data_IF_384740729901
#
_entry.id   IF_384740729901
#
_cell.length_a   1.000
_cell.length_b   1.000
_cell.length_c   1.000
_cell.angle_alpha   90.00
_cell.angle_beta   90.00
_cell.angle_gamma   90.00
#
_symmetry.space_group_name_H-M   'P 1'
#
loop_
_entity.id
_entity.type
_entity.pdbx_description
1 polymer ?
#
# COMPACT_ATOMS: atom_id res chain seq x y z
N UNK A 1 -15.18 6.58 1.99
CA UNK A 1 -13.74 6.34 2.61
C UNK A 1 -12.49 6.82 2.60
N UNK A 2 -11.57 7.60 3.20
CA UNK A 2 -10.52 8.36 2.95
C UNK A 2 -9.46 7.55 2.57
N UNK A 3 -8.87 7.25 1.36
CA UNK A 3 -7.59 6.20 1.39
C UNK A 3 -6.28 6.95 1.07
N UNK A 4 -5.74 6.32 2.18
CA UNK A 4 -4.31 7.07 1.51
C UNK A 4 -3.64 5.93 0.97
N UNK A 5 -2.89 6.15 -0.04
CA UNK A 5 -2.09 5.39 -0.47
C UNK A 5 -0.47 5.42 -0.36
N UNK A 6 0.23 4.78 0.29
CA UNK A 6 1.78 4.55 0.31
C UNK A 6 2.67 3.74 -0.52
N UNK A 7 2.76 4.35 -1.45
CA UNK A 7 3.48 3.79 -2.92
C UNK A 7 5.48 3.55 -2.69
N UNK A 8 5.67 2.53 -2.50
CA UNK A 8 6.93 2.32 -2.27
C UNK A 8 8.02 1.44 -3.66
N UNK A 9 9.03 2.25 -3.79
CA UNK A 9 9.76 1.99 -4.82
C UNK A 9 10.88 1.15 -4.57
N UNK A 10 11.55 0.89 -3.39
CA UNK A 10 12.66 0.37 -2.87
C UNK A 10 13.24 -0.87 -3.33
N UNK A 11 14.40 -0.22 -3.94
CA UNK A 11 15.99 -1.07 -4.37
C UNK A 11 16.28 -0.70 -2.67
N UNK A 12 16.48 -1.93 -2.11
CA UNK A 12 17.65 -2.04 -0.62
C UNK A 12 18.78 -0.85 -0.92
N UNK A 13 18.42 -0.22 -0.41
CA UNK A 13 20.43 0.91 -0.10
C UNK A 13 19.87 1.39 1.66
N UNK A 14 20.44 0.31 2.53
CA UNK A 14 20.14 -0.12 3.85
C UNK A 14 21.17 0.93 4.49
N UNK A 15 22.03 1.91 3.71
CA UNK A 15 22.81 3.43 3.82
C UNK A 15 21.76 4.65 4.09
N UNK A 16 20.36 4.32 3.71
CA UNK A 16 19.53 5.23 4.17
C UNK A 16 18.04 5.57 4.72
N UNK A 17 18.29 6.46 5.89
CA UNK A 17 17.14 6.57 6.73
C UNK A 17 15.86 7.07 6.36
N UNK A 18 15.93 7.61 4.61
CA UNK A 18 14.46 7.92 3.93
C UNK A 18 14.23 7.23 2.84
N UNK A 19 13.44 6.48 2.21
CA UNK A 19 13.45 6.04 1.54
C UNK A 19 12.41 6.11 0.75
N UNK A 20 12.86 6.32 -0.96
CA UNK A 20 11.96 6.93 -2.29
C UNK A 20 10.04 6.09 -2.14
N UNK A 21 9.58 7.22 -1.84
CA UNK A 21 8.32 7.02 -1.24
C UNK A 21 7.20 8.05 -2.32
N UNK A 22 5.91 7.97 -2.72
CA UNK A 22 5.06 8.51 -2.84
C UNK A 22 3.81 8.45 -1.61
N UNK A 23 2.46 9.55 -1.26
CA UNK A 23 1.82 9.54 -0.49
C UNK A 23 0.60 10.32 -1.58
N UNK A 24 -0.54 9.21 -2.00
CA UNK A 24 -1.44 10.01 -2.22
C UNK A 24 -2.67 9.99 -1.51
N UNK A 25 -3.45 10.78 -1.82
CA UNK A 25 -4.55 10.83 -1.22
C UNK A 25 -5.99 11.16 -2.16
N UNK A 26 -6.94 10.26 -1.95
CA UNK A 26 -7.83 10.45 -2.86
C UNK A 26 -7.73 10.80 -4.58
N UNK A 27 -6.68 10.04 -4.38
CA UNK A 27 -5.77 9.70 -6.19
C UNK A 27 -5.51 10.59 -6.35
N UNK A 28 -4.92 12.22 -5.18
CA UNK A 28 -4.42 13.24 -5.81
C UNK A 28 -2.93 13.08 -5.03
N UNK A 29 -1.54 13.30 -5.54
CA UNK A 29 -0.27 13.06 -5.14
C UNK A 29 0.30 14.17 -4.12
N UNK A 30 -0.07 13.87 -2.89
CA UNK A 30 0.44 14.90 -1.92
C UNK A 30 1.83 15.11 -1.14
N UNK A 31 2.65 14.18 -1.28
CA UNK A 31 3.90 14.19 -0.73
C UNK A 31 5.24 12.80 -1.89
N UNK A 32 6.29 13.17 -1.75
CA UNK A 32 7.08 12.37 -2.51
C UNK A 32 8.32 12.81 -1.50
N UNK A 33 9.43 11.94 -1.24
CA UNK A 33 10.41 11.50 -0.87
C UNK A 33 11.56 10.53 -2.01
N UNK A 34 12.20 11.62 -2.76
CA UNK A 34 13.12 11.11 -4.14
C UNK A 34 14.50 11.34 -3.63
N UNK A 35 15.26 10.19 -3.66
CA UNK A 35 16.74 10.70 -3.07
C UNK A 35 17.07 11.22 -1.79
N UNK A 36 15.96 11.55 -0.89
CA UNK A 36 16.11 12.18 0.47
C UNK A 36 15.64 13.36 0.03
N UNK A 37 15.12 13.97 -1.20
CA UNK A 37 14.24 15.48 -0.76
C UNK A 37 12.94 14.68 -0.82
N UNK A 38 12.38 15.76 0.20
CA UNK A 38 11.46 15.68 0.53
C UNK A 38 10.05 16.94 -0.67
N UNK A 39 9.15 16.47 -1.15
CA UNK A 39 8.28 18.19 -1.29
C UNK A 39 6.68 17.07 -0.97
N UNK A 40 6.19 18.32 -0.73
CA UNK A 40 4.80 18.63 0.02
C UNK A 40 3.64 19.08 -1.20
N UNK A 41 4.56 19.65 -2.22
CA UNK A 41 3.40 20.85 -3.02
C UNK A 41 2.82 19.90 -3.76
N UNK A 42 1.15 20.05 -3.29
CA UNK A 42 0.40 19.11 -4.40
C UNK A 42 -0.04 19.22 -5.04
N UNK A 43 0.28 20.28 -6.20
CA UNK A 43 0.78 20.46 -7.37
C UNK A 43 2.02 19.57 -8.23
N UNK A 44 2.75 18.85 -7.87
CA UNK A 44 3.58 18.38 -7.86
C UNK A 44 3.11 17.09 -8.71
N UNK A 45 4.64 16.68 -9.99
CA UNK A 45 4.57 15.70 -10.72
C UNK A 45 4.61 14.39 -10.06
N UNK A 46 4.82 13.09 -9.87
CA UNK A 46 5.63 12.25 -9.27
C UNK A 46 6.84 12.28 -9.96
N UNK A 47 8.37 11.89 -9.45
CA UNK A 47 9.48 11.73 -9.61
C UNK A 47 9.77 10.09 -10.37
N UNK A 48 8.82 9.62 -10.00
CA UNK A 48 8.69 8.04 -9.97
C UNK A 48 7.73 7.63 -11.88
N UNK A 49 7.56 8.55 -12.53
CA UNK A 49 6.61 8.22 -14.01
C UNK A 49 6.96 6.63 -14.21
N UNK A 50 8.38 6.45 -14.59
CA UNK A 50 8.95 5.61 -15.36
C UNK A 50 9.06 4.26 -14.25
N UNK A 51 9.31 4.33 -12.89
CA UNK A 51 9.41 3.46 -11.98
C UNK A 51 8.43 2.49 -11.62
N UNK A 52 8.69 1.35 -11.85
CA UNK A 52 7.40 0.19 -10.67
C UNK A 52 7.43 0.40 -9.12
N UNK A 53 6.12 0.50 -9.27
CA UNK A 53 6.18 0.62 -7.71
C UNK A 53 6.07 -0.87 -7.25
N UNK A 54 6.90 -1.11 -5.87
CA UNK A 54 7.39 -2.99 -5.17
C UNK A 54 6.40 -3.00 -4.65
N UNK A 55 5.88 -2.06 -3.78
CA UNK A 55 4.72 -2.26 -3.03
C UNK A 55 3.57 -0.86 -2.51
N UNK A 56 2.36 -1.12 -2.35
CA UNK A 56 1.70 -0.54 -1.75
C UNK A 56 0.62 -0.26 -1.04
N UNK A 57 0.97 0.17 0.21
CA UNK A 57 0.10 -0.10 1.32
C UNK A 57 -0.82 1.50 1.50
N UNK A 58 -2.18 0.60 1.61
CA UNK A 58 -3.45 1.57 1.70
C UNK A 58 -4.27 1.71 3.44
N UNK A 59 -4.13 2.58 4.18
CA UNK A 59 -4.96 2.99 4.80
C UNK A 59 -6.19 3.43 5.16
N UNK A 60 -6.98 2.92 5.70
CA UNK A 60 -8.43 2.46 5.66
C UNK A 60 -9.11 2.84 7.09
N UNK A 61 -10.15 3.18 7.20
CA UNK A 61 -10.45 3.62 8.51
C UNK A 61 -10.58 2.03 9.82
N UNK A 62 -11.00 0.94 8.52
CA UNK A 62 -10.75 -0.64 9.17
C UNK A 62 -9.12 -1.33 9.25
N UNK A 63 -8.29 -0.49 8.91
CA UNK A 63 -7.31 -0.95 9.36
C UNK A 63 -6.41 -0.78 7.84
N UNK A 64 -5.29 -1.47 7.65
CA UNK A 64 -4.32 -1.46 6.50
C UNK A 64 -4.30 -2.71 5.95
N UNK A 65 -4.15 -2.36 4.27
CA UNK A 65 -3.56 -3.42 3.24
C UNK A 65 -2.63 -3.09 2.69
N UNK A 66 -1.71 -4.07 2.68
CA UNK A 66 -0.18 -3.89 2.06
C UNK A 66 -0.38 -4.73 0.60
N UNK A 67 -0.18 -4.38 -0.23
CA UNK A 67 -0.13 -4.97 -1.69
C UNK A 67 1.15 -5.00 -2.10
N UNK A 68 1.78 -6.41 -2.31
CA UNK A 68 3.39 -6.71 -3.08
C UNK A 68 2.59 -6.88 -4.45
N UNK A 69 3.45 -5.92 -5.23
CA UNK A 69 3.88 -5.94 -6.88
C UNK A 69 4.38 -6.91 -7.64
N UNK A 70 5.09 -7.98 -6.90
CA UNK A 70 6.18 -8.63 -7.28
C UNK A 70 5.85 -9.65 -7.20
N UNK A 71 4.92 -10.06 -6.13
CA UNK A 71 3.99 -11.45 -6.58
C UNK A 71 2.56 -11.34 -5.99
N UNK A 72 1.82 -10.33 -6.16
CA UNK A 72 0.32 -9.82 -6.03
C UNK A 72 -0.07 -11.03 -4.86
N UNK A 73 0.80 -10.45 -4.22
CA UNK A 73 0.14 -11.02 -2.49
C UNK A 73 -0.57 -9.29 -1.51
N UNK A 74 -1.27 -10.10 -0.78
CA UNK A 74 -1.97 -9.08 -0.27
C UNK A 74 -1.75 -9.19 1.49
N UNK A 75 -1.47 -8.34 2.57
CA UNK A 75 -1.38 -8.54 3.78
C UNK A 75 -2.71 -7.31 4.72
N UNK A 76 -3.36 -8.08 5.24
CA UNK A 76 -4.16 -7.23 5.81
C UNK A 76 -4.11 -7.53 7.77
N UNK A 77 -4.28 -6.10 8.08
CA UNK A 77 -4.13 -5.65 9.53
C UNK A 77 -5.61 -4.89 9.56
N UNK A 78 -6.36 -5.49 10.49
CA UNK A 78 -7.38 -4.47 11.32
C UNK A 78 -6.73 -3.33 12.20
N UNK A 79 -7.45 -2.29 12.23
CA UNK A 79 -7.61 -1.08 12.94
C UNK A 79 -6.60 -1.56 14.91
N UNK A 80 -7.84 -1.92 15.09
CA UNK A 80 -7.42 -2.72 16.56
C UNK A 80 -6.99 -3.86 16.89
N UNK A 81 -6.49 -4.42 15.96
CA UNK A 81 -5.83 -6.02 16.20
C UNK A 81 -4.37 -5.71 15.56
N UNK A 82 -3.44 -7.00 16.53
CA UNK A 82 -2.07 -7.12 16.11
C UNK A 82 -1.68 -8.48 14.92
N UNK A 83 -3.30 -9.14 14.61
CA UNK A 83 -3.18 -9.72 13.75
C UNK A 83 -3.43 -9.37 12.30
N UNK A 84 -2.30 -10.43 11.74
CA UNK A 84 -2.19 -9.91 10.27
C UNK A 84 -2.36 -11.19 9.54
N UNK A 85 -3.18 -11.19 8.53
CA UNK A 85 -3.83 -11.96 7.49
C UNK A 85 -2.80 -11.99 6.15
N UNK A 86 -2.54 -13.23 5.49
CA UNK A 86 -1.98 -12.99 4.30
C UNK A 86 -2.94 -13.79 3.01
N UNK A 87 -3.61 -13.05 2.40
CA UNK A 87 -4.34 -13.17 1.10
C UNK A 87 -3.53 -13.13 -0.50
N UNK A 88 -3.36 -14.73 -0.54
CA UNK A 88 -2.19 -14.88 -1.66
C UNK A 88 -3.02 -15.50 -2.97
N UNK A 89 -3.31 -15.54 -4.46
CA UNK A 89 -3.57 -16.09 -5.35
C UNK A 89 -5.16 -16.68 -5.31
N UNK A 90 -5.95 -15.41 -4.60
CA UNK A 90 -6.77 -15.56 -4.21
C UNK A 90 -7.67 -16.00 -3.04
N UNK A 91 -6.67 -16.56 -2.25
CA UNK A 91 -7.07 -17.21 -1.09
C UNK A 91 -6.34 -16.18 -0.09
N UNK A 92 -7.28 -16.71 1.14
CA UNK A 92 -7.40 -16.06 2.23
C UNK A 92 -6.53 -16.99 3.36
N UNK A 93 -5.16 -17.16 3.52
CA UNK A 93 -4.38 -17.77 4.19
C UNK A 93 -4.76 -18.44 5.82
N UNK A 94 -4.97 -17.42 6.69
CA UNK A 94 -5.89 -17.91 8.36
C UNK A 94 -7.39 -17.99 8.28
N UNK A 95 -7.73 -18.74 8.80
CA UNK A 95 -9.44 -19.10 8.91
C UNK A 95 -9.74 -17.78 9.46
N UNK A 96 -10.72 -17.66 8.55
CA UNK A 96 -11.40 -15.95 9.52
C UNK A 96 -13.28 -16.67 9.42
N UNK A 97 -13.62 -17.70 10.49
CA UNK A 97 -14.84 -17.68 10.59
C UNK A 97 -16.45 -16.56 10.70
N UNK A 98 -15.78 -15.29 11.24
CA UNK A 98 -16.50 -14.30 11.73
C UNK A 98 -16.55 -13.17 10.48
N UNK A 99 -16.04 -14.00 9.15
CA UNK A 99 -15.56 -12.92 8.11
C UNK A 99 -15.01 -11.27 8.33
N UNK A 100 -14.13 -11.09 9.08
CA UNK A 100 -13.68 -10.06 9.54
C UNK A 100 -13.00 -9.43 8.37
N UNK A 101 -11.96 -9.88 7.18
CA UNK A 101 -11.56 -9.79 6.40
C UNK A 101 -12.13 -9.68 5.31
N UNK A 102 -13.48 -10.07 4.80
CA UNK A 102 -14.35 -9.92 3.75
C UNK A 102 -14.24 -8.69 3.49
N UNK A 103 -14.53 -7.57 4.12
CA UNK A 103 -14.05 -5.93 3.15
C UNK A 103 -12.78 -5.98 2.22
N UNK A 104 -11.50 -6.78 3.48
CA UNK A 104 -9.87 -6.41 2.08
C UNK A 104 -10.06 -7.00 1.44
N UNK A 105 -10.75 -8.34 1.61
CA UNK A 105 -10.58 -9.43 0.55
C UNK A 105 -11.14 -8.76 -0.88
N UNK A 106 -12.19 -7.83 -0.36
CA UNK A 106 -13.04 -7.43 -1.89
C UNK A 106 -12.63 -6.09 -2.04
N UNK A 107 -11.73 -4.98 -1.28
CA UNK A 107 -10.73 -4.07 -1.67
C UNK A 107 -9.83 -5.03 -2.87
N UNK A 108 -8.92 -5.74 -2.37
CA UNK A 108 -7.91 -6.40 -3.08
C UNK A 108 -8.35 -6.86 -3.96
N UNK A 109 -9.56 -8.01 -4.52
CA UNK A 109 -9.81 -7.89 -6.22
C UNK A 109 -10.21 -6.87 -6.53
N UNK A 110 -10.88 -5.70 -6.09
CA UNK A 110 -11.19 -4.85 -6.57
C UNK A 110 -9.90 -4.31 -7.29
N UNK A 111 -8.83 -3.92 -6.50
CA UNK A 111 -7.49 -2.89 -7.29
C UNK A 111 -6.86 -4.03 -8.04
N UNK A 112 -6.14 -5.10 -7.93
CA UNK A 112 -5.90 -6.35 -9.04
C UNK A 112 -6.76 -6.52 -10.42
N UNK A 113 -7.84 -5.84 -10.20
CA UNK A 113 -8.53 -5.96 -12.04
C UNK A 113 -8.41 -5.17 -12.84
N UNK A 114 -7.90 -3.57 -12.52
CA UNK A 114 -7.34 -3.04 -13.25
C UNK A 114 -6.17 -3.11 -13.64
#
# INVERSE_FOLDING_TARGET
MKIIEEHKFYSNDMDKEEQDKEIWVDGKLTYTIHDGLENEDTDQLSPFEDQQVLQTLFFTDKGTVQHNHEDDSFYFRLADDVTMASYVDGELMPEDPDGKFNDFITFANGVSTK
#
